data_IF_505061167363
#
_entry.id   IF_505061167363
#
_cell.length_a   1.000
_cell.length_b   1.000
_cell.length_c   1.000
_cell.angle_alpha   90.00
_cell.angle_beta   90.00
_cell.angle_gamma   90.00
#
_symmetry.space_group_name_H-M   'P 1'
#
loop_
_entity.id
_entity.type
_entity.pdbx_description
1 polymer ?
#
# COMPACT_ATOMS: atom_id res chain seq x y z
N UNK A 1 9.82 0.27 7.54
CA UNK A 1 9.48 1.18 8.39
C UNK A 1 10.11 2.49 8.10
N UNK A 2 9.26 3.53 7.93
CA UNK A 2 9.95 4.74 7.29
C UNK A 2 9.96 6.07 9.15
N UNK A 3 11.10 6.68 9.37
CA UNK A 3 11.30 7.10 10.50
C UNK A 3 10.19 8.60 10.43
N UNK A 4 10.55 9.70 11.29
CA UNK A 4 9.85 10.63 11.38
C UNK A 4 11.04 11.55 10.29
N UNK A 5 10.37 12.92 10.16
CA UNK A 5 11.19 14.14 9.64
C UNK A 5 11.81 13.45 8.46
N UNK A 6 11.09 12.29 7.82
CA UNK A 6 11.31 12.04 6.39
C UNK A 6 10.72 12.01 5.23
N UNK A 7 11.68 12.60 4.30
CA UNK A 7 10.85 12.55 2.59
C UNK A 7 11.59 11.85 1.76
N UNK A 8 10.72 10.77 1.45
CA UNK A 8 10.81 10.07 0.50
C UNK A 8 10.50 10.54 -0.71
N UNK A 9 11.06 10.84 -1.60
CA UNK A 9 10.49 11.12 -3.43
C UNK A 9 11.42 10.67 -4.36
N UNK A 10 11.07 10.26 -5.45
CA UNK A 10 11.00 9.73 -6.70
C UNK A 10 11.71 10.41 -7.69
N UNK A 11 12.88 10.17 -8.44
CA UNK A 11 13.37 11.04 -9.81
C UNK A 11 12.71 10.55 -11.01
N UNK A 12 12.86 11.71 -11.32
CA UNK A 12 12.31 11.95 -12.99
C UNK A 12 10.79 10.69 -12.83
N UNK A 13 10.69 9.60 -13.80
CA UNK A 13 9.65 9.07 -14.00
C UNK A 13 9.63 7.49 -13.28
N UNK A 14 10.87 7.62 -12.70
CA UNK A 14 11.62 6.08 -12.37
C UNK A 14 10.88 5.62 -10.78
N UNK A 15 11.14 6.54 -10.28
CA UNK A 15 10.24 6.07 -8.80
C UNK A 15 9.79 5.19 -8.82
N UNK A 16 10.02 4.13 -8.20
CA UNK A 16 9.25 2.69 -8.30
C UNK A 16 9.82 1.95 -6.60
N UNK A 17 8.17 1.52 -6.28
CA UNK A 17 8.72 0.28 -4.98
C UNK A 17 7.72 -1.19 -5.46
N UNK A 18 8.22 -2.50 -5.40
CA UNK A 18 7.61 -3.75 -5.66
C UNK A 18 7.60 -4.53 -4.61
N UNK A 19 7.15 -5.44 -4.41
CA UNK A 19 7.29 -6.83 -3.56
C UNK A 19 7.03 -6.27 -2.05
N UNK A 20 6.26 -5.21 -1.80
CA UNK A 20 6.60 -4.86 -0.01
C UNK A 20 5.54 -3.10 0.13
N UNK A 21 5.51 -3.28 1.43
CA UNK A 21 4.71 -2.52 1.92
C UNK A 21 5.62 -0.89 2.76
N UNK A 22 5.24 0.16 2.09
CA UNK A 22 5.79 1.29 3.01
C UNK A 22 4.84 1.78 4.43
N UNK A 23 5.99 1.47 5.48
CA UNK A 23 4.77 1.02 6.15
C UNK A 23 5.07 2.76 7.49
N UNK A 24 4.46 3.77 7.83
CA UNK A 24 4.84 4.49 8.61
C UNK A 24 3.70 4.50 9.83
N UNK A 25 4.34 4.10 10.54
CA UNK A 25 3.98 3.46 11.64
C UNK A 25 4.56 4.24 13.85
N UNK A 26 3.90 5.19 13.97
CA UNK A 26 3.80 5.11 15.24
C UNK A 26 5.06 6.70 15.08
N UNK A 27 4.69 7.27 14.19
CA UNK A 27 5.60 8.58 13.69
C UNK A 27 4.84 9.68 13.53
N UNK A 28 5.98 10.65 12.93
CA UNK A 28 5.40 12.25 12.31
C UNK A 28 6.22 12.95 11.31
N UNK A 29 5.64 13.65 10.28
CA UNK A 29 6.03 14.81 9.45
C UNK A 29 6.86 13.44 8.66
N UNK A 30 5.96 12.66 7.82
CA UNK A 30 6.60 11.96 6.59
C UNK A 30 5.96 12.69 5.63
N UNK A 31 6.42 12.43 4.07
CA UNK A 31 6.11 12.96 3.00
C UNK A 31 6.91 11.50 1.43
N UNK A 32 5.76 11.28 1.52
CA UNK A 32 5.89 10.53 0.20
C UNK A 32 5.42 11.21 -0.89
N UNK A 33 6.10 11.46 -2.30
CA UNK A 33 6.11 11.87 -3.37
C UNK A 33 7.14 11.47 -4.36
N UNK A 34 5.99 12.05 -6.09
CA UNK A 34 6.54 11.47 -7.16
C UNK A 34 7.10 9.70 -7.15
N UNK A 35 6.35 8.94 -5.91
CA UNK A 35 6.61 7.21 -6.50
C UNK A 35 5.63 6.28 -7.14
N UNK A 36 5.95 5.56 -8.03
CA UNK A 36 5.25 4.40 -8.28
C UNK A 36 5.09 3.45 -7.15
N UNK A 37 3.66 2.44 -6.39
CA UNK A 37 3.70 1.72 -5.76
C UNK A 37 3.06 0.66 -6.59
N UNK A 38 3.96 -0.74 -6.93
CA UNK A 38 3.30 -2.16 -7.27
C UNK A 38 2.45 -2.44 -5.63
N UNK A 39 0.90 -3.12 -5.92
CA UNK A 39 0.77 -3.49 -4.54
C UNK A 39 1.15 -4.64 -4.33
N UNK A 40 1.57 -5.46 -3.08
CA UNK A 40 2.92 -6.32 -2.90
C UNK A 40 1.65 -7.68 -3.11
N UNK A 41 2.03 -8.90 -3.86
CA UNK A 41 1.31 -9.96 -3.41
C UNK A 41 1.71 -10.62 -2.73
N UNK A 42 0.81 -10.99 -1.81
CA UNK A 42 0.86 -12.15 -0.64
C UNK A 42 0.77 -13.60 -1.07
N UNK A 43 2.08 -13.77 -0.63
CA UNK A 43 2.60 -15.27 -0.95
C UNK A 43 1.87 -16.53 -0.13
N UNK A 44 1.31 -16.18 1.05
CA UNK A 44 0.19 -16.95 2.02
C UNK A 44 -0.72 -16.03 2.98
N UNK A 45 -1.69 -15.72 2.01
CA UNK A 45 -3.13 -15.40 2.54
C UNK A 45 -3.78 -15.90 3.53
N UNK A 46 -4.20 -15.23 4.31
CA UNK A 46 -4.80 -16.07 5.62
C UNK A 46 -6.57 -16.83 5.25
N UNK A 47 -6.66 -17.68 5.68
CA UNK A 47 -8.65 -18.36 5.10
C UNK A 47 -8.88 -18.32 5.94
N UNK A 48 -10.38 -17.19 6.04
CA UNK A 48 -11.23 -16.93 7.21
C UNK A 48 -12.45 -17.87 6.76
N UNK A 49 -12.66 -18.65 7.26
CA UNK A 49 -14.28 -19.30 7.43
C UNK A 49 -15.55 -18.48 6.94
N UNK A 50 -16.02 -18.81 6.07
CA UNK A 50 -17.25 -17.84 5.73
C UNK A 50 -16.50 -16.65 4.86
N UNK A 51 -15.25 -16.16 4.61
CA UNK A 51 -15.23 -15.17 3.77
C UNK A 51 -13.88 -15.46 2.72
N UNK A 52 -13.29 -16.52 2.64
CA UNK A 52 -12.56 -17.03 1.67
C UNK A 52 -11.19 -16.53 2.27
N UNK A 53 -9.74 -15.90 0.96
CA UNK A 53 -8.77 -16.03 1.46
C UNK A 53 -8.37 -14.68 1.42
N UNK A 54 -7.78 -14.12 2.59
CA UNK A 54 -7.59 -12.53 2.88
C UNK A 54 -6.09 -12.40 3.10
N UNK A 55 -5.86 -11.25 1.63
CA UNK A 55 -4.12 -10.76 2.03
C UNK A 55 -3.80 -9.73 3.44
N UNK A 56 -2.64 -9.72 3.52
CA UNK A 56 -2.18 -8.84 4.82
C UNK A 56 -1.48 -7.33 4.38
N UNK A 57 -0.81 -7.43 3.19
CA UNK A 57 0.39 -6.25 2.82
C UNK A 57 -0.33 -5.40 2.20
N UNK A 58 -0.80 -3.78 2.40
CA UNK A 58 -1.20 -2.87 1.50
C UNK A 58 0.22 -1.96 0.81
N UNK A 59 -0.17 -1.43 0.25
CA UNK A 59 0.91 -0.72 -0.70
C UNK A 59 1.63 0.29 -0.04
N UNK A 60 0.79 1.32 0.24
CA UNK A 60 1.10 2.01 1.74
C UNK A 60 0.32 1.88 3.28
N UNK A 61 0.73 1.84 4.06
CA UNK A 61 0.07 2.57 5.44
C UNK A 61 0.93 3.02 6.26
N UNK A 62 -0.57 3.82 6.94
CA UNK A 62 -0.18 5.11 8.00
C UNK A 62 -0.98 4.70 9.12
N UNK A 63 -0.23 4.09 10.03
CA UNK A 63 -0.81 3.18 11.70
C UNK A 63 -0.32 4.61 12.42
N UNK A 64 -0.93 4.84 13.60
CA UNK A 64 -1.09 5.73 14.62
C UNK A 64 0.31 6.64 14.29
N UNK A 65 0.13 7.44 13.26
CA UNK A 65 0.87 8.65 12.58
C UNK A 65 0.14 9.70 12.22
N UNK A 66 1.16 10.78 12.43
CA UNK A 66 0.34 12.50 11.81
C UNK A 66 1.53 13.00 11.17
N UNK A 67 0.79 14.13 10.31
CA UNK A 67 1.75 15.01 9.62
C UNK A 67 2.16 14.25 8.57
N UNK A 68 1.22 13.73 7.92
CA UNK A 68 1.93 12.75 6.34
C UNK A 68 1.16 13.25 5.05
N UNK A 69 1.89 13.98 4.25
CA UNK A 69 2.01 13.89 2.62
C UNK A 69 1.83 13.05 1.66
N UNK A 70 1.47 12.60 0.69
CA UNK A 70 1.32 11.94 0.06
C UNK A 70 0.90 12.48 -1.04
N UNK A 71 1.91 13.04 -1.96
CA UNK A 71 1.86 13.27 -3.16
C UNK A 71 2.79 13.20 -4.99
N UNK A 72 1.35 13.17 -5.65
CA UNK A 72 1.91 12.57 -6.29
C UNK A 72 2.38 10.97 -6.98
N UNK A 73 1.85 10.50 -5.82
CA UNK A 73 1.92 8.96 -6.14
C UNK A 73 0.94 8.35 -6.50
N UNK A 74 1.54 7.20 -7.83
CA UNK A 74 0.44 6.37 -8.49
C UNK A 74 0.67 4.91 -7.86
N UNK A 75 -0.67 4.35 -6.98
CA UNK A 75 -0.61 3.07 -6.34
C UNK A 75 -1.67 1.93 -7.26
N UNK A 76 -1.13 1.04 -7.78
CA UNK A 76 -1.27 0.05 -9.13
C UNK A 76 -0.90 -1.57 -8.66
N UNK A 77 -2.09 -2.39 -8.68
CA UNK A 77 -1.72 -3.59 -8.97
C UNK A 77 -0.39 -4.04 -9.75
N UNK A 78 -0.54 -3.06 -10.96
CA UNK A 78 1.04 -3.43 -12.22
C UNK A 78 0.74 -4.64 -12.51
N UNK A 79 2.11 -5.63 -12.55
CA UNK A 79 2.24 -6.72 -13.24
C UNK A 79 1.53 -7.74 -12.84
N UNK A 80 0.47 -7.67 -11.34
CA UNK A 80 -0.35 -8.77 -11.08
C UNK A 80 -1.56 -8.33 -10.68
N UNK A 81 -2.55 -8.02 -11.58
CA UNK A 81 -3.75 -7.40 -11.39
C UNK A 81 -4.96 -9.01 -10.93
N UNK A 82 -5.85 -8.39 -9.97
CA UNK A 82 -6.70 -9.37 -9.86
C UNK A 82 -7.52 -10.14 -10.36
N UNK A 83 -7.51 -9.72 -12.17
CA UNK A 83 -7.96 -11.40 -13.03
C UNK A 83 -7.05 -12.08 -13.12
N UNK A 84 -5.78 -12.36 -12.58
CA UNK A 84 -4.94 -13.12 -12.89
C UNK A 84 -4.61 -14.13 -11.08
N UNK A 85 -5.93 -14.01 -10.62
CA UNK A 85 -5.86 -14.71 -9.34
C UNK A 85 -5.87 -16.43 -9.82
N UNK A 86 -5.48 -16.89 -9.02
CA UNK A 86 -5.73 -18.56 -9.22
C UNK A 86 -6.91 -18.71 -8.01
N UNK A 87 -7.42 -20.08 -7.90
CA UNK A 87 -8.23 -20.59 -7.39
C UNK A 87 -7.66 -21.45 -6.29
N UNK A 88 -7.96 -21.46 -5.29
CA UNK A 88 -7.81 -22.72 -4.13
C UNK A 88 -8.47 -23.02 -3.34
N UNK A 89 -8.79 -24.28 -3.05
CA UNK A 89 -9.58 -24.90 -2.14
C UNK A 89 -11.32 -24.47 -2.49
N UNK A 90 -11.23 -24.27 -4.09
CA UNK A 90 -12.70 -24.23 -4.53
C UNK A 90 -12.95 -22.39 -4.09
N UNK A 91 -12.35 -21.42 -3.86
CA UNK A 91 -12.10 -19.74 -4.04
C UNK A 91 -11.27 -19.22 -4.47
N UNK A 92 -11.39 -17.73 -4.91
CA UNK A 92 -10.25 -17.10 -5.50
C UNK A 92 -9.29 -16.91 -4.31
N UNK A 93 -7.89 -17.02 -4.74
CA UNK A 93 -6.73 -17.01 -3.54
C UNK A 93 -6.46 -15.16 -4.13
N UNK A 94 -7.20 -14.58 -3.19
CA UNK A 94 -7.16 -13.46 -3.12
C UNK A 94 -5.52 -12.46 -2.32
N UNK A 95 -5.03 -12.23 -3.35
CA UNK A 95 -3.15 -11.80 -2.46
C UNK A 95 -3.49 -10.58 -2.51
N UNK A 96 -3.27 -8.95 -2.64
CA UNK A 96 -3.90 -8.04 -3.01
C UNK A 96 -4.68 -7.50 -1.76
N UNK A 97 -4.36 -6.49 -0.27
CA UNK A 97 -5.48 -6.02 0.54
C UNK A 97 -5.34 -4.86 -0.04
N UNK A 98 -5.25 -3.78 1.16
CA UNK A 98 -5.39 -2.13 0.80
C UNK A 98 -4.69 -1.55 -0.53
N UNK A 99 -4.65 -0.60 -0.68
CA UNK A 99 -4.17 0.13 -1.71
C UNK A 99 -2.97 1.14 -0.95
N UNK A 100 -4.26 1.97 0.02
CA UNK A 100 -3.53 2.53 0.90
C UNK A 100 -4.60 2.72 2.22
N UNK A 101 -3.65 2.34 3.52
CA UNK A 101 -4.60 2.01 4.61
C UNK A 101 -4.41 3.60 5.48
N UNK A 102 -5.05 3.94 6.62
CA UNK A 102 -5.15 5.15 7.26
C UNK A 102 -5.27 4.25 8.51
N UNK A 103 -4.93 4.27 9.40
CA UNK A 103 -5.38 3.33 10.21
C UNK A 103 -5.26 3.66 11.97
N UNK A 104 -5.85 2.98 12.89
CA UNK A 104 -5.27 3.71 14.55
C UNK A 104 -5.38 4.72 15.03
N UNK A 105 -5.53 5.90 14.46
CA UNK A 105 -5.63 7.19 15.30
C UNK A 105 -5.05 7.71 14.32
N UNK A 106 -4.57 7.79 13.35
CA UNK A 106 -3.43 8.51 12.14
C UNK A 106 -4.99 9.84 12.09
N UNK A 107 -3.82 11.01 12.02
CA UNK A 107 -4.28 12.49 11.63
C UNK A 107 -3.44 13.35 11.23
N UNK A 108 -3.76 14.38 10.62
CA UNK A 108 -3.41 15.34 9.77
C UNK A 108 -2.62 14.66 8.44
N UNK A 109 -3.45 13.99 7.40
CA UNK A 109 -2.94 13.17 6.59
C UNK A 109 -3.72 14.62 5.44
N UNK A 110 -2.59 14.87 4.29
CA UNK A 110 -3.06 15.36 3.17
C UNK A 110 -2.63 13.99 2.13
N UNK A 111 -3.45 13.79 1.53
CA UNK A 111 -3.17 13.25 -0.38
C UNK A 111 -3.90 14.01 -1.22
N UNK A 112 -2.72 14.29 -2.19
CA UNK A 112 -2.91 15.40 -3.09
C UNK A 112 -1.97 14.52 -4.35
N UNK A 113 -2.78 15.02 -5.81
CA UNK A 113 -2.31 14.57 -7.16
C UNK A 113 -1.64 13.46 -7.29
N UNK A 114 -2.38 12.36 -6.41
CA UNK A 114 -1.89 10.77 -6.86
C UNK A 114 -3.07 10.09 -7.47
N UNK A 115 -2.95 8.88 -7.95
CA UNK A 115 -3.43 8.39 -8.66
C UNK A 115 -3.83 6.82 -8.02
N UNK A 116 -4.78 6.10 -8.10
CA UNK A 116 -5.39 4.68 -7.82
C UNK A 116 -5.96 4.07 -9.01
N UNK A 117 -5.47 3.05 -9.36
CA UNK A 117 -4.87 2.26 -10.64
C UNK A 117 -5.36 1.06 -10.39
N UNK A 118 -6.31 0.79 -10.09
CA UNK A 118 -6.49 -0.88 -9.15
C UNK A 118 -6.82 -1.67 -10.41
#
# INVERSE_FOLDING_TARGET
SIPSNTTIIGIGSNGKFTNGSLVIKGVSNVILRNLYLEAPVDVAPHYETGDGWNAEWDAAVIDNSDHVWVDHVTISDGSFTDDKYTTKDGEKYVQHDGALDIKKGSDFVTISYSRFEL
#
